data_IF_745180881787
#
_entry.id   IF_745180881787
#
_cell.length_a   1.000
_cell.length_b   1.000
_cell.length_c   1.000
_cell.angle_alpha   90.00
_cell.angle_beta   90.00
_cell.angle_gamma   90.00
#
_symmetry.space_group_name_H-M   'P 1'
#
loop_
_entity.id
_entity.type
_entity.pdbx_description
1 polymer ?
#
# COMPACT_ATOMS: atom_id res chain seq x y z
N UNK A 1 12.31 10.42 32.61
CA UNK A 1 12.43 9.05 31.38
C UNK A 1 11.80 10.22 29.93
N UNK A 2 12.18 9.71 29.20
CA UNK A 2 11.93 9.83 27.83
C UNK A 2 11.00 9.10 27.19
N UNK A 3 9.64 9.02 26.67
CA UNK A 3 9.05 8.13 26.51
C UNK A 3 8.23 8.65 24.72
N UNK A 4 9.11 7.35 24.09
CA UNK A 4 9.02 7.47 22.48
C UNK A 4 7.82 6.77 22.11
N UNK A 5 7.30 6.93 20.84
CA UNK A 5 6.44 5.45 20.26
C UNK A 5 7.32 4.43 19.99
N UNK A 6 6.81 3.29 19.99
CA UNK A 6 7.25 2.31 19.18
C UNK A 6 7.37 2.56 17.51
N UNK A 7 6.25 3.12 17.23
CA UNK A 7 5.90 2.78 15.54
C UNK A 7 4.93 4.33 15.64
N UNK A 8 5.61 4.84 14.29
CA UNK A 8 5.11 6.41 13.68
C UNK A 8 4.73 5.84 12.00
N UNK A 9 3.68 6.27 11.83
CA UNK A 9 3.28 6.89 10.10
C UNK A 9 3.57 8.06 10.15
N UNK A 10 4.48 8.30 8.52
CA UNK A 10 4.51 9.39 8.13
C UNK A 10 3.66 9.39 6.92
N UNK A 11 3.30 10.93 7.04
CA UNK A 11 2.67 11.32 5.27
C UNK A 11 3.68 12.16 4.47
N UNK A 12 4.16 11.77 3.76
CA UNK A 12 5.38 12.52 3.02
C UNK A 12 5.02 13.58 2.06
N UNK A 13 4.04 12.82 1.68
CA UNK A 13 3.29 13.86 0.40
C UNK A 13 1.70 14.15 0.68
N UNK A 14 1.08 15.34 0.32
CA UNK A 14 -0.45 15.80 0.67
C UNK A 14 -1.16 15.95 -0.60
N UNK A 15 -0.41 15.16 -1.40
CA UNK A 15 -0.93 14.92 -3.52
C UNK A 15 -0.88 13.55 -3.13
N UNK A 16 -2.03 13.32 -4.28
CA UNK A 16 -2.34 11.73 -4.78
C UNK A 16 -1.98 11.70 -5.97
N UNK A 17 -1.84 10.80 -7.29
CA UNK A 17 -1.92 10.39 -8.54
C UNK A 17 -3.40 10.09 -8.77
N UNK A 18 -4.35 9.43 -7.36
CA UNK A 18 -5.48 8.98 -7.59
C UNK A 18 -6.61 9.69 -7.20
N UNK A 19 -7.81 9.71 -7.09
CA UNK A 19 -9.00 9.93 -6.76
C UNK A 19 -9.72 8.87 -6.46
N UNK A 20 -9.32 8.20 -5.41
CA UNK A 20 -10.31 6.76 -5.05
C UNK A 20 -11.63 7.06 -4.52
N UNK A 21 -12.31 6.23 -5.32
CA UNK A 21 -13.71 6.66 -4.70
C UNK A 21 -14.28 6.08 -3.03
N UNK A 22 -13.41 5.70 -2.76
CA UNK A 22 -13.24 4.78 -1.15
C UNK A 22 -12.12 5.56 -0.52
N UNK A 23 -11.33 6.43 -0.56
CA UNK A 23 -10.36 7.31 0.07
C UNK A 23 -10.90 8.51 0.92
N UNK A 24 -10.76 7.68 2.47
CA UNK A 24 -11.03 8.45 3.34
C UNK A 24 -10.17 10.16 3.92
N UNK A 25 -9.46 10.06 2.78
CA UNK A 25 -8.82 11.55 2.94
C UNK A 25 -9.00 12.60 2.47
N UNK A 26 -10.13 12.19 1.66
CA UNK A 26 -10.79 13.04 0.50
C UNK A 26 -10.95 14.49 0.98
N UNK A 27 -11.16 14.57 2.59
CA UNK A 27 -11.43 16.27 2.73
C UNK A 27 -10.18 17.32 2.81
N UNK A 28 -8.89 16.21 3.06
CA UNK A 28 -7.64 17.02 2.71
C UNK A 28 -7.56 17.67 1.68
N UNK A 29 -8.23 17.25 0.60
CA UNK A 29 -8.28 18.13 -0.86
C UNK A 29 -6.92 17.83 -1.81
N UNK A 30 -6.27 17.03 -1.39
CA UNK A 30 -4.98 16.04 -2.25
C UNK A 30 -3.80 17.77 -2.48
N UNK A 31 -4.14 18.69 -1.46
CA UNK A 31 -3.22 19.56 -2.06
C UNK A 31 -1.48 19.09 -2.12
N UNK A 32 -1.13 19.88 -3.09
CA UNK A 32 0.65 19.87 -3.69
C UNK A 32 1.38 20.44 -2.30
N UNK A 33 1.63 19.64 -1.38
CA UNK A 33 2.80 19.83 -0.16
C UNK A 33 3.73 18.80 -0.03
N UNK A 34 4.70 18.45 0.19
CA UNK A 34 5.64 17.67 0.43
C UNK A 34 6.51 18.14 1.97
N UNK A 35 6.64 16.80 2.67
CA UNK A 35 8.04 17.04 4.01
C UNK A 35 8.96 17.70 3.31
N UNK A 36 9.81 18.63 3.95
CA UNK A 36 10.93 18.76 3.56
C UNK A 36 12.13 17.91 4.00
N UNK A 37 12.50 17.65 3.32
CA UNK A 37 13.70 16.04 2.99
C UNK A 37 14.79 16.65 4.14
N UNK A 38 15.22 17.11 4.31
CA UNK A 38 16.59 18.27 5.39
C UNK A 38 15.81 17.72 6.96
N UNK A 39 14.69 18.34 7.05
CA UNK A 39 14.04 18.19 8.65
C UNK A 39 14.20 17.08 8.31
N UNK A 40 13.25 16.08 7.77
CA UNK A 40 13.01 14.79 7.75
C UNK A 40 13.86 13.83 8.05
N UNK A 41 15.06 13.69 7.35
CA UNK A 41 16.78 13.16 7.52
C UNK A 41 16.87 13.44 9.13
N UNK A 42 16.63 14.59 9.82
CA UNK A 42 17.03 14.92 11.12
C UNK A 42 16.25 13.98 12.21
N UNK A 43 14.96 14.38 12.29
CA UNK A 43 13.83 13.75 12.50
C UNK A 43 13.99 12.56 12.86
N UNK A 44 14.01 11.66 11.76
CA UNK A 44 14.61 10.11 11.61
C UNK A 44 15.55 9.50 12.12
N UNK A 45 17.56 10.05 11.82
CA UNK A 45 17.99 10.19 13.08
C UNK A 45 17.47 10.18 14.71
N UNK A 46 16.80 10.99 14.82
CA UNK A 46 16.41 11.70 16.43
C UNK A 46 15.36 10.21 16.79
N UNK A 47 14.44 9.79 16.22
CA UNK A 47 13.40 8.99 16.13
C UNK A 47 14.34 7.49 16.56
N UNK A 48 15.14 7.13 15.84
CA UNK A 48 16.12 5.69 16.19
C UNK A 48 16.78 6.14 17.21
N UNK A 49 17.06 6.94 17.49
CA UNK A 49 17.94 7.48 19.00
C UNK A 49 17.60 7.36 20.62
N UNK A 50 15.83 8.09 19.63
CA UNK A 50 14.58 7.97 21.20
C UNK A 50 13.98 6.47 21.58
N UNK A 51 14.70 5.34 20.43
CA UNK A 51 13.95 4.26 20.55
C UNK A 51 12.90 3.88 19.39
N UNK A 52 12.45 4.63 18.34
CA UNK A 52 11.14 4.11 17.65
C UNK A 52 11.93 2.92 17.08
N UNK A 53 11.10 1.59 16.88
CA UNK A 53 10.92 0.53 16.26
C UNK A 53 10.97 0.70 15.05
N UNK A 54 9.62 0.96 14.39
CA UNK A 54 9.60 1.23 12.78
C UNK A 54 8.54 2.33 12.54
N UNK A 55 8.43 2.84 11.07
CA UNK A 55 8.04 3.39 10.80
C UNK A 55 7.31 3.16 9.79
N UNK A 56 5.84 3.48 9.20
CA UNK A 56 5.73 2.89 7.75
C UNK A 56 5.45 4.51 7.33
N UNK A 57 5.70 4.71 5.75
CA UNK A 57 5.32 6.22 4.90
C UNK A 57 4.08 5.38 3.97
N UNK A 58 2.81 6.43 4.30
CA UNK A 58 1.55 5.98 4.02
C UNK A 58 1.24 7.76 4.14
N UNK A 59 -0.54 7.88 3.98
CA UNK A 59 -0.92 8.79 4.58
C UNK A 59 -2.17 9.47 3.58
N UNK A 60 -2.08 10.46 3.98
CA UNK A 60 -3.24 11.19 3.02
C UNK A 60 -2.96 11.28 1.82
N UNK A 61 -1.60 11.00 1.15
CA UNK A 61 -1.03 11.12 -0.71
C UNK A 61 -0.93 9.92 -0.64
N UNK A 62 0.25 9.86 -2.11
CA UNK A 62 0.73 8.77 -2.59
C UNK A 62 2.43 9.37 -2.26
N UNK A 63 3.05 7.90 -1.19
CA UNK A 63 4.74 8.43 -0.71
C UNK A 63 5.38 8.66 -1.60
N UNK A 64 5.30 7.57 -2.54
CA UNK A 64 6.68 7.41 -3.93
C UNK A 64 6.25 8.99 -4.78
N UNK A 65 5.13 9.99 -4.86
CA UNK A 65 5.68 11.10 -5.07
C UNK A 65 6.42 11.91 -4.97
N UNK A 66 6.99 11.64 -3.39
CA UNK A 66 8.10 12.41 -2.84
C UNK A 66 9.47 12.28 -3.36
N UNK A 67 10.07 13.26 -3.78
CA UNK A 67 10.91 13.14 -4.35
C UNK A 67 12.17 12.47 -4.07
N UNK A 68 12.39 12.08 -2.87
CA UNK A 68 13.84 11.86 -1.69
C UNK A 68 13.40 10.42 -0.93
N UNK A 69 11.98 10.05 -1.40
CA UNK A 69 11.58 8.92 -0.56
C UNK A 69 12.49 8.10 -0.58
N UNK A 70 13.48 7.32 -0.92
CA UNK A 70 13.78 6.20 -1.16
C UNK A 70 15.36 6.71 -0.29
N UNK A 71 15.60 8.09 0.13
CA UNK A 71 16.82 8.23 0.86
C UNK A 71 16.03 8.77 2.37
N UNK A 72 14.65 9.02 2.78
CA UNK A 72 14.02 9.09 3.59
C UNK A 72 14.03 7.34 4.22
N UNK A 73 13.87 6.67 3.80
CA UNK A 73 13.41 5.19 3.62
C UNK A 73 15.18 4.80 4.00
N UNK A 74 15.96 5.00 3.58
CA UNK A 74 17.50 4.93 3.65
C UNK A 74 17.74 5.23 5.16
N UNK A 75 17.53 6.40 5.45
CA UNK A 75 18.06 7.28 6.72
C UNK A 75 17.66 6.70 7.74
N UNK A 76 15.95 6.42 7.83
CA UNK A 76 15.49 5.51 8.87
C UNK A 76 16.21 3.89 9.05
N UNK A 77 16.35 3.38 7.80
CA UNK A 77 17.13 2.42 7.88
C UNK A 77 18.44 2.41 8.68
N UNK A 78 19.02 2.75 8.31
CA UNK A 78 20.24 3.68 8.99
C UNK A 78 20.44 4.01 10.57
N UNK A 79 19.22 4.48 10.75
CA UNK A 79 18.85 4.55 11.79
C UNK A 79 18.54 3.48 13.34
N UNK A 80 18.21 2.19 12.43
CA UNK A 80 17.71 1.07 13.43
C UNK A 80 16.28 1.17 12.98
N UNK A 81 15.55 2.04 12.77
CA UNK A 81 14.10 1.84 13.08
C UNK A 81 13.29 0.45 11.23
N UNK A 82 12.63 -0.20 12.09
CA UNK A 82 12.35 -0.78 10.68
C UNK A 82 11.28 0.23 9.58
N UNK A 83 11.46 -0.03 8.11
CA UNK A 83 10.87 0.60 7.44
C UNK A 83 9.70 -0.29 6.33
N UNK A 84 8.73 0.69 6.54
CA UNK A 84 7.67 0.08 5.50
C UNK A 84 6.74 0.91 4.82
N UNK A 85 6.51 0.36 3.73
CA UNK A 85 5.21 1.53 2.69
C UNK A 85 3.84 0.93 2.60
N UNK A 86 2.78 1.96 2.74
CA UNK A 86 1.67 1.54 1.78
C UNK A 86 1.78 2.92 1.08
N UNK A 87 1.38 2.38 -0.55
CA UNK A 87 1.43 2.73 -1.94
C UNK A 87 0.27 2.59 -2.60
N UNK A 88 -0.10 3.20 -3.90
CA UNK A 88 -0.69 2.82 -5.50
C UNK A 88 0.18 1.95 -5.70
N UNK A 89 1.41 1.70 -5.80
CA UNK A 89 2.24 0.98 -6.93
C UNK A 89 2.84 1.54 -8.38
N UNK A 90 1.72 2.37 -8.74
CA UNK A 90 2.28 3.13 -10.26
C UNK A 90 3.76 3.72 -10.34
N UNK A 91 4.04 4.34 -8.90
CA UNK A 91 5.46 4.72 -8.81
C UNK A 91 6.69 3.72 -8.55
N UNK A 92 6.39 2.34 -8.43
CA UNK A 92 7.44 1.13 -7.64
C UNK A 92 8.11 0.81 -8.88
N UNK A 93 8.50 1.34 -9.54
CA UNK A 93 9.42 1.74 -11.05
C UNK A 93 10.50 1.16 -10.25
N UNK A 94 11.48 0.00 -11.20
CA UNK A 94 12.79 -0.52 -11.02
C UNK A 94 13.40 0.42 -10.17
N UNK A 95 13.66 1.68 -10.36
CA UNK A 95 14.60 2.19 -9.62
C UNK A 95 14.34 2.68 -8.16
N UNK A 96 13.25 2.71 -7.56
CA UNK A 96 12.48 2.48 -6.73
C UNK A 96 12.85 1.34 -6.31
N UNK A 97 12.43 -0.18 -6.58
CA UNK A 97 12.60 -1.38 -5.95
C UNK A 97 13.85 -1.78 -5.82
N UNK A 98 14.83 -1.22 -6.39
CA UNK A 98 16.44 -1.05 -6.31
C UNK A 98 16.28 -0.49 -5.02
N UNK A 99 15.93 0.90 -4.44
CA UNK A 99 16.29 1.60 -3.49
C UNK A 99 15.73 0.97 -2.34
N UNK A 100 14.33 0.36 -2.36
CA UNK A 100 13.70 0.48 -1.30
C UNK A 100 13.47 -0.98 -0.75
N UNK A 101 14.00 -2.25 -1.83
CA UNK A 101 14.12 -3.53 -1.01
C UNK A 101 14.66 -3.50 -0.31
N UNK A 102 16.03 -3.09 -0.24
CA UNK A 102 16.94 -3.65 1.01
C UNK A 102 16.81 -2.84 1.92
N UNK A 103 16.11 -1.79 2.00
CA UNK A 103 15.79 -0.81 3.68
C UNK A 103 14.47 -1.26 4.02
N UNK A 104 13.66 -2.04 3.43
CA UNK A 104 12.11 -2.01 4.07
C UNK A 104 11.59 -3.50 4.37
N UNK A 105 11.06 -3.68 5.15
CA UNK A 105 10.87 -4.79 5.64
C UNK A 105 9.59 -4.95 5.39
N UNK A 106 8.69 -4.54 4.59
CA UNK A 106 7.52 -4.90 4.08
C UNK A 106 6.85 -3.92 2.81
N UNK A 107 6.51 -3.83 1.85
CA UNK A 107 5.69 -2.78 0.92
C UNK A 107 4.38 -3.47 0.71
N UNK A 108 3.61 -2.71 0.80
CA UNK A 108 2.01 -3.08 0.52
C UNK A 108 1.02 -1.96 -0.63
N UNK A 109 0.69 -2.66 -1.36
CA UNK A 109 0.13 -2.05 -2.43
C UNK A 109 -1.11 -2.33 -2.33
N UNK A 110 -1.80 -0.96 -2.52
CA UNK A 110 -3.35 -0.39 -2.32
C UNK A 110 -3.75 -0.85 -4.13
N UNK A 111 -4.63 -2.26 -4.36
CA UNK A 111 -5.27 -2.36 -5.66
C UNK A 111 -6.39 -3.11 -5.44
N UNK A 112 -7.43 -2.00 -6.22
CA UNK A 112 -8.88 -2.52 -5.65
C UNK A 112 -9.46 -2.58 -6.94
N UNK A 113 -9.72 -3.57 -7.95
CA UNK A 113 -9.88 -3.98 -8.70
C UNK A 113 -9.11 -5.57 -9.47
N UNK A 114 -10.31 -6.21 -10.08
CA UNK A 114 -9.65 -7.28 -10.72
C UNK A 114 -9.68 -6.94 -12.73
N UNK A 115 -9.69 -5.99 -12.94
CA UNK A 115 -9.28 -5.58 -14.34
C UNK A 115 -9.04 -4.09 -14.53
N UNK A 116 -8.20 -3.87 -15.78
CA UNK A 116 -7.86 -2.29 -16.16
C UNK A 116 -9.72 -1.29 -15.82
N UNK A 117 -10.26 -2.46 -16.32
CA UNK A 117 -11.42 -0.37 -16.29
C UNK A 117 -12.18 -0.26 -15.50
N UNK A 118 -12.31 -1.58 -14.02
CA UNK A 118 -12.39 -1.32 -12.74
C UNK A 118 -11.58 -0.55 -12.11
N UNK A 119 -10.42 -0.71 -12.11
CA UNK A 119 -9.18 0.35 -11.49
C UNK A 119 -9.46 1.83 -11.98
N UNK A 120 -9.74 1.81 -13.22
CA UNK A 120 -10.21 3.04 -14.04
C UNK A 120 -11.08 4.04 -12.87
N UNK A 121 -12.21 2.75 -12.64
CA UNK A 121 -13.59 3.50 -12.41
C UNK A 121 -13.21 3.84 -10.43
N UNK A 122 -12.55 2.63 -10.19
CA UNK A 122 -12.57 2.88 -8.67
C UNK A 122 -11.55 3.77 -7.98
N UNK A 123 -10.43 3.50 -8.84
CA UNK A 123 -9.45 4.57 -8.35
C UNK A 123 -9.23 6.10 -9.19
N UNK A 124 -9.77 6.37 -9.49
CA UNK A 124 -10.59 7.40 -10.73
C UNK A 124 -9.30 7.97 -11.54
N UNK A 125 -8.45 7.07 -12.34
CA UNK A 125 -7.19 7.26 -12.90
C UNK A 125 -7.48 6.45 -14.08
N UNK A 126 -6.08 6.82 -15.18
CA UNK A 126 -6.02 5.93 -16.26
C UNK A 126 -5.98 4.19 -16.44
N UNK A 127 -6.62 3.41 -16.83
CA UNK A 127 -6.60 2.05 -17.41
C UNK A 127 -5.26 1.31 -17.13
N UNK A 128 -4.71 1.63 -17.55
CA UNK A 128 -3.20 1.76 -18.09
C UNK A 128 -2.61 1.50 -16.71
N UNK A 129 -2.94 2.34 -15.79
CA UNK A 129 -1.97 2.56 -14.35
C UNK A 129 -2.48 0.76 -14.17
N UNK A 130 -3.54 -0.11 -13.84
CA UNK A 130 -3.61 -1.36 -13.54
C UNK A 130 -2.24 -2.09 -13.76
N UNK A 131 -2.02 -2.38 -15.25
CA UNK A 131 -1.12 -3.40 -15.83
C UNK A 131 0.21 -2.70 -15.56
N UNK A 132 0.69 -1.42 -14.92
CA UNK A 132 1.47 -0.74 -15.31
C UNK A 132 1.95 -1.25 -13.17
N UNK A 133 1.19 -1.26 -12.00
CA UNK A 133 1.11 -1.80 -11.05
C UNK A 133 1.38 -3.21 -11.05
N UNK A 134 0.79 -4.06 -11.62
CA UNK A 134 0.98 -5.24 -11.60
C UNK A 134 2.92 -5.71 -12.27
N UNK A 135 2.66 -4.87 -13.50
CA UNK A 135 4.19 -5.09 -13.51
C UNK A 135 5.64 -4.69 -12.84
N UNK A 136 4.71 -3.35 -11.97
CA UNK A 136 5.92 -2.67 -10.88
C UNK A 136 6.18 -3.96 -9.61
N UNK A 137 4.99 -4.49 -9.21
CA UNK A 137 5.26 -5.71 -8.51
C UNK A 137 6.00 -6.87 -9.04
N UNK A 138 5.61 -7.52 -10.03
CA UNK A 138 6.63 -8.45 -10.64
C UNK A 138 8.23 -7.96 -10.97
N UNK A 139 8.40 -6.43 -11.31
CA UNK A 139 9.53 -6.45 -11.08
C UNK A 139 10.31 -6.44 -10.21
N UNK A 140 9.75 -5.71 -8.94
CA UNK A 140 10.37 -5.78 -7.37
C UNK A 140 10.49 -7.12 -7.24
N UNK A 141 9.50 -7.90 -7.40
CA UNK A 141 9.37 -9.28 -6.91
C UNK A 141 10.71 -10.21 -7.76
N UNK A 142 11.35 -10.04 -8.80
CA UNK A 142 12.38 -10.12 -9.42
C UNK A 142 13.66 -9.83 -8.85
N UNK A 143 13.66 -8.50 -8.67
CA UNK A 143 14.71 -7.64 -7.72
C UNK A 143 14.95 -8.79 -6.61
N UNK A 144 13.68 -8.93 -5.44
CA UNK A 144 13.37 -9.31 -4.39
C UNK A 144 14.60 -10.43 -4.96
N UNK A 145 14.19 -11.60 -5.62
CA UNK A 145 14.60 -12.55 -5.74
C UNK A 145 15.85 -12.82 -5.90
N UNK A 146 16.47 -11.60 -6.87
CA UNK A 146 17.66 -12.25 -7.61
C UNK A 146 18.80 -11.48 -6.66
N UNK A 147 18.59 -10.78 -5.19
CA UNK A 147 19.50 -10.18 -4.51
C UNK A 147 19.17 -10.94 -3.52
N UNK A 148 18.06 -11.74 -3.00
CA UNK A 148 17.83 -12.27 -1.86
C UNK A 148 17.22 -11.46 -0.45
N UNK A 149 16.41 -10.33 -1.25
CA UNK A 149 15.94 -9.27 0.03
C UNK A 149 15.27 -10.07 1.00
N UNK A 150 14.84 -9.42 1.90
CA UNK A 150 13.84 -10.30 3.05
C UNK A 150 12.62 -9.12 2.66
N UNK A 151 12.25 -8.20 1.95
CA UNK A 151 11.10 -7.19 2.20
C UNK A 151 10.16 -8.39 2.10
N UNK A 152 9.06 -8.55 2.30
CA UNK A 152 7.91 -8.96 1.78
C UNK A 152 6.86 -8.40 0.95
N UNK A 153 6.65 -8.74 -0.34
CA UNK A 153 5.48 -7.90 -1.30
C UNK A 153 4.38 -8.24 -0.73
N UNK A 154 3.05 -7.49 -0.45
CA UNK A 154 1.65 -7.40 -0.68
C UNK A 154 1.14 -6.62 -1.13
N UNK A 155 -0.50 -7.23 -1.51
CA UNK A 155 -1.64 -6.54 -2.06
C UNK A 155 -2.19 -6.38 -0.60
N UNK A 156 -3.05 -5.09 -0.32
CA UNK A 156 -4.44 -4.81 -0.02
C UNK A 156 -5.51 -4.42 -1.02
N UNK A 157 -6.94 -5.04 -0.69
CA UNK A 157 -7.93 -4.47 -1.31
C UNK A 157 -8.84 -4.30 -0.53
N UNK A 158 -9.62 -3.05 -0.68
CA UNK A 158 -11.01 -3.11 0.06
C UNK A 158 -12.36 -3.78 -0.45
N UNK A 159 -12.39 -4.44 0.22
CA UNK A 159 -13.52 -5.35 -0.31
C UNK A 159 -14.64 -4.08 -0.45
N UNK A 160 -15.46 -4.02 -1.95
CA UNK A 160 -16.42 -3.75 -2.78
C UNK A 160 -17.15 -3.88 -3.91
N UNK A 161 -18.34 -3.98 -3.96
CA UNK A 161 -19.39 -4.52 -4.69
C UNK A 161 -19.00 -4.44 -6.43
N UNK A 162 -18.47 -3.24 -6.20
CA UNK A 162 -17.92 -2.47 -8.01
C UNK A 162 -17.05 -4.01 -8.31
N UNK A 163 -16.19 -4.48 -7.80
CA UNK A 163 -15.13 -5.57 -8.44
C UNK A 163 -15.02 -6.85 -7.66
N UNK A 164 -16.18 -7.11 -6.65
CA UNK A 164 -16.22 -8.44 -6.24
C UNK A 164 -16.03 -9.75 -6.85
N UNK A 165 -17.11 -9.57 -7.79
CA UNK A 165 -16.84 -10.71 -8.88
C UNK A 165 -15.41 -11.32 -9.30
N UNK A 166 -14.41 -10.14 -9.24
CA UNK A 166 -13.31 -10.37 -10.11
C UNK A 166 -12.10 -10.77 -9.09
N UNK A 167 -12.21 -10.60 -7.81
CA UNK A 167 -11.23 -10.61 -6.71
C UNK A 167 -10.28 -12.21 -6.92
N UNK A 168 -11.06 -12.98 -7.15
CA UNK A 168 -10.56 -14.33 -7.55
C UNK A 168 -9.55 -14.27 -8.50
N UNK A 169 -9.68 -13.73 -9.51
CA UNK A 169 -8.76 -13.35 -10.76
C UNK A 169 -7.80 -12.67 -10.65
N UNK A 170 -8.01 -11.35 -9.69
CA UNK A 170 -7.20 -10.64 -9.19
C UNK A 170 -6.08 -11.29 -7.89
N UNK A 171 -6.49 -12.02 -7.04
CA UNK A 171 -5.61 -13.11 -6.29
C UNK A 171 -4.64 -13.70 -7.09
N UNK A 172 -4.99 -14.53 -8.44
CA UNK A 172 -4.50 -15.31 -9.12
C UNK A 172 -2.94 -14.38 -9.65
N UNK A 173 -3.49 -13.19 -10.31
CA UNK A 173 -2.44 -12.12 -11.02
C UNK A 173 -1.46 -11.47 -9.53
N UNK A 174 -2.08 -11.67 -8.83
CA UNK A 174 -1.15 -11.00 -7.57
C UNK A 174 -0.30 -12.07 -7.20
N UNK A 175 -0.88 -13.42 -6.69
CA UNK A 175 0.22 -14.25 -7.25
C UNK A 175 1.20 -14.64 -7.89
N UNK A 176 0.83 -14.81 -9.69
CA UNK A 176 1.42 -14.58 -10.93
C UNK A 176 3.00 -13.28 -10.69
N UNK A 177 2.24 -12.40 -10.26
CA UNK A 177 3.26 -11.15 -10.27
C UNK A 177 4.28 -11.53 -8.47
N UNK A 178 4.11 -12.19 -7.71
CA UNK A 178 5.10 -12.81 -7.11
C UNK A 178 4.87 -12.20 -5.93
N UNK A 179 3.71 -12.11 -5.13
CA UNK A 179 3.25 -11.47 -4.37
C UNK A 179 3.28 -12.26 -3.06
N UNK A 180 3.63 -11.90 -1.85
CA UNK A 180 3.14 -12.99 -0.63
C UNK A 180 2.25 -12.83 -0.29
N UNK A 181 1.36 -12.38 -0.47
CA UNK A 181 -0.39 -12.03 0.47
C UNK A 181 -0.87 -11.17 -0.37
N UNK A 182 -2.42 -11.37 -0.29
CA UNK A 182 -3.39 -10.47 -0.96
C UNK A 182 -4.16 -10.34 0.40
N UNK A 183 -4.22 -9.47 1.24
CA UNK A 183 -5.18 -9.59 2.46
C UNK A 183 -6.74 -7.95 1.83
N UNK A 184 -7.80 -8.84 1.56
CA UNK A 184 -9.07 -8.40 1.77
C UNK A 184 -9.68 -8.04 3.28
N UNK A 185 -10.34 -6.27 2.84
CA UNK A 185 -10.48 -5.51 4.51
C UNK A 185 -12.12 -5.35 4.26
N UNK A 186 -12.79 -4.80 5.01
CA UNK A 186 -14.19 -3.81 4.58
C UNK A 186 -14.09 -2.49 4.92
N UNK A 187 -14.56 -2.14 4.13
CA UNK A 187 -14.70 -0.39 3.89
C UNK A 187 -15.36 0.03 5.14
N UNK A 188 -14.26 0.89 5.90
CA UNK A 188 -14.41 2.29 6.75
C UNK A 188 -14.75 2.94 6.63
N UNK A 189 -15.90 3.12 7.01
CA UNK A 189 -16.18 5.06 6.92
C UNK A 189 -15.49 5.94 7.39
N UNK A 190 -14.89 7.17 7.29
CA UNK A 190 -14.47 7.85 7.87
C UNK A 190 -15.64 9.31 7.59
N UNK A 191 -15.94 9.48 8.85
CA UNK A 191 -16.78 10.50 9.05
C UNK A 191 -16.25 12.02 8.48
N UNK A 192 -15.11 12.32 8.57
CA UNK A 192 -14.65 13.58 7.51
C UNK A 192 -14.55 13.23 6.26
N UNK A 193 -14.79 12.46 5.11
CA UNK A 193 -15.02 11.82 4.54
C UNK A 193 -16.18 12.71 3.59
N UNK A 194 -15.59 13.26 2.35
CA UNK A 194 -16.81 14.07 1.40
C UNK A 194 -17.48 13.01 0.89
N UNK A 195 -17.45 12.02 0.71
CA UNK A 195 -18.26 10.44 -0.10
C UNK A 195 -18.23 9.82 0.90
N UNK A 196 -19.25 8.94 0.71
CA UNK A 196 -19.75 7.55 1.81
C UNK A 196 -20.41 6.74 0.73
N UNK A 197 -20.35 6.57 -0.32
CA UNK A 197 -21.33 5.79 -1.78
C UNK A 197 -21.34 4.12 -0.90
N UNK A 198 -20.52 4.01 0.25
CA UNK A 198 -20.99 2.14 0.70
C UNK A 198 -20.94 2.32 1.99
N UNK A 199 -21.88 3.50 2.78
CA UNK A 199 -22.40 3.10 4.15
C UNK A 199 -22.93 2.40 4.46
N UNK A 200 -23.52 1.49 3.25
CA UNK A 200 -24.77 0.58 3.74
C UNK A 200 -24.56 -1.10 3.25
N UNK A 201 -23.18 -1.20 3.04
CA UNK A 201 -22.15 -2.04 3.06
C UNK A 201 -22.55 -3.49 4.16
N UNK A 202 -22.93 -4.70 3.68
CA UNK A 202 -23.31 -5.30 4.43
C UNK A 202 -21.85 -6.87 4.07
N UNK A 203 -20.97 -6.98 4.62
CA UNK A 203 -19.74 -7.86 4.27
C UNK A 203 -20.56 -9.48 4.11
N UNK A 204 -21.65 -9.54 5.25
CA UNK A 204 -22.05 -11.12 5.37
C UNK A 204 -22.53 -11.68 3.27
N UNK A 205 -22.94 -10.57 2.97
CA UNK A 205 -23.47 -11.15 1.53
C UNK A 205 -22.34 -11.48 0.99
N UNK A 206 -20.97 -11.04 1.45
CA UNK A 206 -19.57 -12.47 0.45
C UNK A 206 -19.10 -13.18 1.65
N UNK A 207 -19.56 -14.11 1.95
CA UNK A 207 -19.05 -15.09 2.40
C UNK A 207 -18.63 -16.10 1.86
N UNK A 208 -19.28 -16.08 0.41
CA UNK A 208 -19.00 -17.90 -0.26
C UNK A 208 -17.82 -16.71 -0.77
N UNK A 209 -17.51 -15.62 -0.96
CA UNK A 209 -15.92 -15.64 -1.53
C UNK A 209 -15.20 -15.88 -1.06
N UNK A 210 -14.97 -15.92 0.44
CA UNK A 210 -13.71 -16.22 1.18
C UNK A 210 -13.46 -17.47 0.68
N UNK A 211 -13.61 -18.66 0.66
CA UNK A 211 -13.93 -19.65 0.07
C UNK A 211 -13.10 -19.98 -1.32
N UNK A 212 -13.75 -19.00 -2.32
CA UNK A 212 -13.07 -19.31 -3.49
C UNK A 212 -12.39 -18.36 -3.51
N UNK A 213 -11.81 -17.58 -2.70
CA UNK A 213 -10.41 -16.70 -2.66
C UNK A 213 -9.57 -17.55 -1.71
N UNK A 214 -9.84 -18.15 -0.71
CA UNK A 214 -8.77 -19.19 -0.38
C UNK A 214 -7.84 -20.35 -1.41
N UNK A 215 -8.66 -20.65 -1.82
CA UNK A 215 -8.68 -21.67 -3.27
C UNK A 215 -7.54 -21.30 -4.43
N UNK A 216 -7.30 -19.89 -4.07
CA UNK A 216 -6.37 -19.54 -4.80
C UNK A 216 -4.54 -19.23 -3.86
N UNK A 217 -4.80 -19.66 -2.97
CA UNK A 217 -3.70 -19.98 -2.09
C UNK A 217 -2.58 -21.19 -2.51
N UNK A 218 -1.31 -20.66 -2.27
CA UNK A 218 -0.31 -21.42 -2.92
C UNK A 218 1.45 -21.28 -1.85
N UNK A 219 2.21 -22.59 -1.78
CA UNK A 219 3.30 -22.52 -1.26
C UNK A 219 3.62 -21.02 -1.92
N UNK A 220 4.14 -19.86 -0.66
CA UNK A 220 4.69 -18.43 -0.72
C UNK A 220 3.21 -17.17 -1.24
N UNK A 221 2.16 -17.72 -0.97
CA UNK A 221 1.53 -17.32 -1.19
C UNK A 221 0.10 -17.04 -0.47
N UNK A 222 -0.08 -16.14 0.53
CA UNK A 222 -1.10 -16.29 1.31
C UNK A 222 -2.30 -15.15 1.27
N UNK A 223 -3.69 -15.82 1.85
CA UNK A 223 -5.05 -14.87 1.44
C UNK A 223 -5.22 -14.63 2.71
N UNK A 224 -5.37 -13.31 3.08
CA UNK A 224 -6.25 -13.03 4.20
C UNK A 224 -7.46 -11.92 4.25
N UNK A 225 -8.20 -12.83 4.91
CA UNK A 225 -10.02 -12.09 4.47
C UNK A 225 -10.21 -11.73 5.62
N UNK A 226 -10.48 -10.38 5.96
CA UNK A 226 -10.85 -10.02 7.18
C UNK A 226 -12.27 -9.64 6.72
N UNK A 227 -13.82 -10.54 7.47
CA UNK A 227 -14.98 -9.85 7.67
C UNK A 227 -15.56 -8.91 8.49
N UNK A 228 -14.86 -8.25 9.69
CA UNK A 228 -14.55 -7.48 10.51
C UNK A 228 -14.21 -6.69 10.17
N UNK A 229 -15.05 -5.22 10.68
CA UNK A 229 -14.09 -4.14 10.54
C UNK A 229 -13.61 -3.24 11.62
#
# INVERSE_FOLDING_TARGET
ETIAPLYIEISPSGTCNHRCIFCSMDFMGYKKRFLDSAVMYERLRECGKLGVRAVMFAGEGEPLLHKDICSMAEVAHASGIDVAFTTNGVLLDEEHAERLLPVTSWIKVSCNAGTAEEYARVHRTAAKDFSQVIQNVETAANIRARHGYSCTLGFQCILLPEFANNLPAFARQAREAGADYLVIKPYTHSPLSLHNPFGNLHYEDFADLEETLRAEEAPGFKIVFRSEA
#
